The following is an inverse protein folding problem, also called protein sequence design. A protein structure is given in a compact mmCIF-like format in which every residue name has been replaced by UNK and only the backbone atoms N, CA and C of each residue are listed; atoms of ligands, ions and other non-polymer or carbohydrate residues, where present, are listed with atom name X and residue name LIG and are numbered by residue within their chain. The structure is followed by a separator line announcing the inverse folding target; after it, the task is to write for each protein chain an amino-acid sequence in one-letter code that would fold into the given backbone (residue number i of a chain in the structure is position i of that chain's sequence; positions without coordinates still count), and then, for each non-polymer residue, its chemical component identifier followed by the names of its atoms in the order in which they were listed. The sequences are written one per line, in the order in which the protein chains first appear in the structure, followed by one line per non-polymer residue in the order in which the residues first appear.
data_IF_753448931417
#
_entry.id   IF_753448931417
#
_cell.length_a   1.000
_cell.length_b   1.000
_cell.length_c   1.000
_cell.angle_alpha   90.00
_cell.angle_beta   90.00
_cell.angle_gamma   90.00
#
_symmetry.space_group_name_H-M   'P 1'
#
loop_
_entity.id
_entity.type
_entity.pdbx_description
1 polymer ?
#
# COMPACT_ATOMS: atom_id res chain seq x y z
N UNK A 1 -10.77 18.99 2.53
CA UNK A 1 -10.75 20.48 3.24
C UNK A 1 -10.74 20.19 4.60
N UNK A 2 -12.02 19.78 5.36
CA UNK A 2 -11.75 19.41 6.59
C UNK A 2 -11.16 18.21 7.41
N UNK A 3 -10.76 17.29 6.61
CA UNK A 3 -9.63 16.29 6.83
C UNK A 3 -8.16 16.47 6.40
N UNK A 4 -8.32 17.92 5.87
CA UNK A 4 -6.53 18.41 5.58
C UNK A 4 -6.59 19.06 6.89
N UNK A 5 -6.78 19.90 6.98
CA UNK A 5 -6.79 20.96 8.49
C UNK A 5 -6.44 20.57 9.81
N UNK A 6 -7.76 19.51 9.82
CA UNK A 6 -7.70 17.74 11.02
C UNK A 6 -5.84 17.81 10.99
N UNK A 7 -5.39 17.38 9.48
CA UNK A 7 -3.68 16.84 9.54
C UNK A 7 -3.11 17.93 9.65
N UNK A 8 -3.17 19.00 9.43
CA UNK A 8 -2.24 20.04 9.72
C UNK A 8 -2.23 20.06 11.09
N UNK A 9 -3.39 20.50 11.71
CA UNK A 9 -3.04 20.28 13.40
C UNK A 9 -2.31 19.33 13.98
N UNK A 10 -2.56 17.76 13.72
CA UNK A 10 -1.73 16.81 14.07
C UNK A 10 -0.41 17.10 13.86
N UNK A 11 0.02 17.87 12.60
CA UNK A 11 1.65 17.78 12.53
C UNK A 11 1.91 19.07 13.15
N UNK A 12 1.53 20.12 13.87
CA UNK A 12 1.30 21.37 14.49
C UNK A 12 2.34 21.22 15.51
N UNK A 13 2.43 19.80 15.92
CA UNK A 13 3.21 19.32 17.69
C UNK A 13 4.41 20.01 17.18
N UNK A 14 4.60 20.69 18.54
CA UNK A 14 6.15 21.33 18.63
C UNK A 14 7.39 20.41 18.24
N UNK A 15 7.78 20.80 17.88
CA UNK A 15 9.41 19.99 17.67
C UNK A 15 10.82 20.47 18.25
N UNK A 16 11.30 18.83 19.17
CA UNK A 16 12.38 19.33 19.57
C UNK A 16 13.62 20.46 19.16
N UNK A 17 13.45 20.32 17.56
CA UNK A 17 14.50 21.31 16.76
C UNK A 17 14.10 22.56 16.50
N UNK A 18 13.04 23.01 16.94
CA UNK A 18 12.29 24.11 16.79
C UNK A 18 11.75 24.43 15.02
N UNK A 19 12.30 23.00 14.33
CA UNK A 19 11.67 23.21 13.02
C UNK A 19 10.01 22.94 12.87
N UNK A 20 10.14 23.68 11.85
CA UNK A 20 8.03 23.27 11.76
C UNK A 20 7.89 22.15 10.96
N UNK A 21 7.11 21.43 11.01
CA UNK A 21 6.69 20.10 10.46
C UNK A 21 5.67 20.22 9.62
N UNK A 22 6.02 19.85 7.85
CA UNK A 22 4.49 19.93 7.03
C UNK A 22 3.99 18.72 7.61
N UNK A 23 2.88 18.42 7.20
CA UNK A 23 1.66 17.49 6.78
C UNK A 23 2.26 16.70 5.96
N UNK A 24 2.63 15.10 6.14
CA UNK A 24 3.15 14.20 5.18
C UNK A 24 1.55 14.17 4.06
N UNK A 25 2.36 14.31 3.02
CA UNK A 25 1.06 13.95 1.59
C UNK A 25 0.21 12.84 1.84
N UNK A 26 -0.90 12.70 1.84
CA UNK A 26 -1.71 12.13 1.55
C UNK A 26 -2.01 11.30 0.19
N UNK A 27 -1.60 9.90 -0.16
CA UNK A 27 -2.18 9.60 -1.27
C UNK A 27 -3.90 9.35 -1.70
N UNK A 28 -4.29 9.85 -2.51
CA UNK A 28 -5.53 9.46 -2.81
C UNK A 28 -6.13 8.29 -2.91
N UNK A 29 -5.36 7.57 -2.73
CA UNK A 29 -5.53 5.41 -3.32
C UNK A 29 -5.54 4.78 -1.87
N UNK A 30 -5.79 3.87 -1.55
CA UNK A 30 -5.90 2.57 -0.94
C UNK A 30 -5.62 1.38 -1.88
N UNK A 31 -4.43 0.34 -1.76
CA UNK A 31 -4.22 -0.41 -2.49
C UNK A 31 -4.53 -1.97 -1.50
N UNK A 32 -4.74 -2.96 -2.51
CA UNK A 32 -5.36 -3.81 -1.43
C UNK A 32 -4.65 -5.65 -2.36
N UNK A 33 -4.66 -6.52 -1.87
CA UNK A 33 -4.11 -7.56 -2.81
C UNK A 33 -5.63 -8.40 -2.91
N UNK A 34 -5.73 -8.81 -3.52
CA UNK A 34 -7.77 -10.13 -3.38
C UNK A 34 -6.83 -11.31 -3.96
N UNK A 35 -7.00 -12.71 -2.59
CA UNK A 35 -7.04 -13.59 -3.07
C UNK A 35 -7.98 -14.88 -2.09
N UNK A 36 -7.74 -15.82 -2.83
CA UNK A 36 -8.61 -16.82 -2.73
C UNK A 36 -7.90 -18.10 -2.19
N UNK A 37 -7.81 -18.75 -1.46
CA UNK A 37 -6.88 -19.83 -0.75
C UNK A 37 -6.96 -21.16 -1.75
N UNK A 38 -5.90 -21.72 -2.14
CA UNK A 38 -6.02 -22.69 -3.11
C UNK A 38 -6.69 -24.29 -2.69
N UNK A 39 -7.57 -24.83 -3.19
CA UNK A 39 -7.94 -26.13 -2.64
C UNK A 39 -9.24 -25.65 -1.76
N UNK A 40 -9.67 -24.61 -1.18
CA UNK A 40 -10.81 -24.18 -0.85
C UNK A 40 -11.78 -23.56 -1.69
N UNK A 41 -12.77 -24.17 -1.49
CA UNK A 41 -14.08 -23.87 -2.70
C UNK A 41 -14.96 -23.19 -1.44
N UNK A 42 -14.86 -23.39 -0.56
CA UNK A 42 -15.72 -22.47 0.50
C UNK A 42 -15.20 -21.19 0.98
N UNK A 43 -13.93 -20.58 0.47
CA UNK A 43 -13.07 -19.73 0.97
C UNK A 43 -14.07 -18.56 0.10
N UNK A 44 -14.74 -17.71 1.39
CA UNK A 44 -15.08 -16.28 1.10
C UNK A 44 -14.25 -15.45 -0.26
N UNK A 45 -12.83 -15.18 -0.18
CA UNK A 45 -11.78 -14.83 -0.23
C UNK A 45 -11.50 -13.67 0.78
N UNK A 46 -10.09 -13.21 0.15
CA UNK A 46 -9.37 -12.22 1.34
C UNK A 46 -9.16 -10.91 1.08
N UNK A 47 -9.02 -10.11 1.62
CA UNK A 47 -9.17 -8.77 0.93
C UNK A 47 -7.95 -8.20 2.11
N UNK A 48 -6.81 -7.58 1.60
CA UNK A 48 -5.98 -7.08 2.68
C UNK A 48 -5.52 -5.85 1.95
N UNK A 49 -5.26 -4.77 2.93
CA UNK A 49 -4.85 -3.65 2.49
C UNK A 49 -3.47 -3.67 2.24
N UNK A 50 -2.45 -3.48 1.23
CA UNK A 50 -1.10 -2.65 1.35
C UNK A 50 -0.83 -1.66 1.88
N UNK A 51 0.16 -2.11 2.90
CA UNK A 51 0.86 -0.66 3.79
C UNK A 51 2.21 -0.83 3.58
N UNK A 52 2.86 -1.09 2.96
CA UNK A 52 4.23 -1.82 2.58
C UNK A 52 4.71 -0.51 2.18
N UNK A 53 5.72 0.57 2.31
CA UNK A 53 5.90 2.15 2.06
C UNK A 53 6.44 2.20 0.43
N UNK A 54 6.61 1.01 0.02
CA UNK A 54 6.91 0.96 -1.60
C UNK A 54 6.04 1.33 -2.10
N UNK A 55 5.18 0.62 -2.44
CA UNK A 55 3.61 1.25 -3.29
C UNK A 55 3.42 2.92 -3.39
N UNK A 56 3.56 3.24 -2.12
CA UNK A 56 2.70 4.73 -2.01
C UNK A 56 3.96 5.67 -2.45
N UNK A 57 5.77 4.93 -2.26
CA UNK A 57 6.32 5.97 -2.53
C UNK A 57 6.58 5.55 -4.06
N UNK A 58 6.44 4.91 -4.67
CA UNK A 58 6.25 4.53 -6.08
C UNK A 58 5.19 5.03 -6.42
N UNK A 59 4.22 5.69 -6.19
CA UNK A 59 2.70 6.60 -6.67
C UNK A 59 3.21 7.58 -6.73
N UNK A 60 4.14 8.47 -5.60
CA UNK A 60 4.97 9.59 -5.25
C UNK A 60 5.75 10.31 -6.81
N UNK A 61 6.40 9.24 -6.77
CA UNK A 61 8.31 9.26 -7.36
C UNK A 61 7.17 9.16 -9.22
N UNK A 62 6.08 8.24 -9.59
CA UNK A 62 5.91 7.95 -10.75
C UNK A 62 4.73 8.87 -11.29
N UNK A 63 4.09 9.32 -10.82
CA UNK A 63 2.96 10.48 -10.73
C UNK A 63 3.61 11.64 -11.41
N UNK A 64 4.90 12.24 -11.70
CA UNK A 64 5.28 12.78 -12.51
C UNK A 64 6.08 12.37 -13.86
N UNK A 65 5.97 10.80 -13.81
CA UNK A 65 6.22 10.52 -15.04
C UNK A 65 5.09 9.74 -16.09
N UNK A 66 4.37 9.23 -15.39
CA UNK A 66 3.64 8.48 -16.04
C UNK A 66 2.28 9.24 -16.24
N UNK A 67 1.86 9.81 -16.77
CA UNK A 67 0.35 10.84 -17.31
C UNK A 67 -0.20 9.99 -18.55
N UNK A 68 -1.82 10.23 -18.01
CA UNK A 68 -2.77 10.73 -16.82
C UNK A 68 -2.38 9.78 -16.16
N UNK A 69 -2.87 10.01 -14.63
CA UNK A 69 -3.41 9.38 -13.64
C UNK A 69 -3.32 7.41 -14.10
N UNK A 70 -4.57 7.47 -15.03
CA UNK A 70 -4.88 5.80 -15.87
C UNK A 70 -3.44 5.34 -16.00
N UNK A 71 -2.69 5.93 -16.65
CA UNK A 71 -1.09 5.46 -16.86
C UNK A 71 -0.25 5.07 -15.69
N UNK A 72 -0.86 6.06 -15.10
CA UNK A 72 0.17 5.67 -13.31
C UNK A 72 -0.26 4.31 -12.91
N UNK A 73 -1.63 4.51 -12.54
CA UNK A 73 -1.86 3.40 -11.37
C UNK A 73 -2.04 2.09 -12.78
N UNK A 74 -2.05 1.82 -14.22
CA UNK A 74 -1.95 0.71 -14.96
C UNK A 74 -0.12 0.59 -14.42
N UNK A 75 0.93 1.56 -14.49
CA UNK A 75 2.15 0.85 -14.27
C UNK A 75 2.77 0.33 -12.75
N UNK A 76 1.64 0.90 -11.73
CA UNK A 76 2.00 0.44 -10.50
C UNK A 76 0.90 -1.18 -10.55
N UNK A 77 -0.13 -1.62 -11.22
CA UNK A 77 -0.65 -2.45 -11.41
C UNK A 77 0.58 -3.77 -12.34
N UNK A 78 0.75 -3.17 -12.96
CA UNK A 78 2.10 -4.01 -13.37
C UNK A 78 3.34 -4.32 -12.97
N UNK A 79 3.18 -3.73 -11.71
CA UNK A 79 4.39 -4.32 -10.88
C UNK A 79 3.95 -4.90 -10.02
N UNK A 80 2.86 -4.66 -9.35
CA UNK A 80 2.58 -5.28 -8.25
C UNK A 80 1.58 -6.51 -8.32
N UNK A 81 1.25 -6.65 -9.60
CA UNK A 81 0.23 -7.61 -10.14
C UNK A 81 0.84 -8.65 -10.90
N UNK A 82 1.26 -7.75 -12.08
CA UNK A 82 1.90 -8.54 -13.02
C UNK A 82 3.22 -9.34 -12.65
N UNK A 83 3.69 -8.42 -12.41
CA UNK A 83 5.35 -8.89 -12.52
C UNK A 83 5.37 -9.66 -10.88
N UNK A 84 4.79 -9.03 -9.76
CA UNK A 84 5.32 -9.64 -8.43
C UNK A 84 4.63 -11.27 -8.33
N UNK A 85 3.08 -11.17 -8.98
CA UNK A 85 2.04 -11.96 -8.91
C UNK A 85 2.18 -13.15 -10.13
N UNK A 86 3.13 -12.78 -11.15
CA UNK A 86 3.72 -13.55 -11.81
C UNK A 86 3.87 -14.91 -11.79
N UNK A 87 2.97 -16.05 -12.84
CA UNK A 87 2.85 -17.69 -12.39
C UNK A 87 4.50 -18.50 -12.61
N UNK A 88 5.55 -17.67 -13.07
CA UNK A 88 7.14 -17.93 -13.31
C UNK A 88 7.90 -17.57 -11.67
N UNK A 89 7.35 -16.97 -10.40
CA UNK A 89 7.39 -16.54 -9.12
C UNK A 89 6.47 -16.97 -8.38
N UNK A 90 7.38 -17.72 -6.80
CA UNK A 90 6.96 -18.12 -5.74
C UNK A 90 6.65 -16.95 -5.23
N UNK A 91 5.00 -16.75 -5.22
CA UNK A 91 4.59 -15.47 -4.14
C UNK A 91 4.68 -15.64 -2.60
N UNK A 92 5.06 -14.82 -1.80
CA UNK A 92 4.60 -15.09 -0.56
C UNK A 92 4.97 -13.48 0.48
N UNK A 93 3.79 -13.18 1.13
CA UNK A 93 3.15 -12.07 1.53
C UNK A 93 3.76 -12.34 3.08
N UNK A 94 4.32 -11.32 3.39
CA UNK A 94 4.65 -10.79 4.48
C UNK A 94 3.41 -10.26 5.46
N UNK A 95 2.79 -10.88 6.20
CA UNK A 95 1.73 -10.29 7.13
C UNK A 95 1.63 -9.55 8.06
N UNK A 96 1.42 -8.55 8.71
CA UNK A 96 1.28 -8.23 9.94
C UNK A 96 -0.46 -7.79 10.36
N UNK A 97 -0.90 -7.51 11.82
CA UNK A 97 -1.81 -7.59 12.11
C UNK A 97 -1.46 -6.49 13.17
N UNK A 98 -2.87 -5.28 13.66
CA UNK A 98 -2.58 -4.33 14.46
C UNK A 98 -3.17 -5.04 15.96
N UNK A 99 -2.23 -4.58 16.92
CA UNK A 99 -2.41 -4.77 18.49
C UNK A 99 -3.82 -4.40 18.93
N UNK A 100 -4.41 -3.67 18.37
CA UNK A 100 -5.71 -3.17 18.17
C UNK A 100 -6.83 -3.81 18.01
N UNK A 101 -6.42 -4.24 16.95
CA UNK A 101 -7.52 -5.40 16.18
C UNK A 101 -6.85 -6.33 15.22
N UNK A 102 -6.40 -7.62 16.04
CA UNK A 102 -5.42 -8.47 16.05
C UNK A 102 -6.00 -9.41 14.78
N UNK A 103 -7.18 -9.31 14.59
CA UNK A 103 -7.77 -10.23 13.52
C UNK A 103 -8.19 -9.13 11.86
N UNK A 104 -7.21 -8.14 11.85
CA UNK A 104 -7.08 -7.50 10.75
C UNK A 104 -5.81 -7.54 10.25
N UNK A 105 -5.43 -8.07 9.30
CA UNK A 105 -3.85 -8.69 8.29
C UNK A 105 -3.76 -7.56 7.64
N UNK A 106 -2.98 -7.17 7.31
CA UNK A 106 -2.65 -5.69 6.16
C UNK A 106 -1.21 -7.00 5.67
N UNK A 107 -0.49 -6.63 3.92
CA UNK A 107 0.56 -6.70 3.85
C UNK A 107 1.43 -5.76 3.71
N UNK A 108 2.74 -6.24 4.82
CA UNK A 108 3.37 -5.08 4.68
C UNK A 108 4.93 -5.55 4.08
N UNK A 109 5.00 -5.95 3.17
CA UNK A 109 6.02 -7.06 2.42
C UNK A 109 5.37 -8.60 1.54
N UNK A 110 6.60 -8.43 0.23
CA UNK A 110 6.30 -9.05 -0.87
C UNK A 110 7.49 -9.88 -1.00
N UNK A 111 7.33 -10.79 -0.73
CA UNK A 111 8.94 -11.95 -1.39
C UNK A 111 8.19 -12.86 -2.87
N UNK A 112 9.05 -12.48 -3.76
CA UNK A 112 8.71 -13.11 -5.17
C UNK A 112 10.11 -13.85 -5.59
N UNK A 113 10.69 -14.91 -5.01
CA UNK A 113 11.50 -15.19 -6.14
C UNK A 113 11.26 -16.12 -7.15
N UNK A 114 12.01 -16.38 -8.74
CA UNK A 114 11.91 -17.21 -9.48
C UNK A 114 11.90 -18.76 -8.94
N UNK A 115 11.08 -19.21 -9.87
CA UNK A 115 10.96 -20.87 -9.25
C UNK A 115 11.80 -21.72 -10.23
#
# INVERSE_FOLDING_TARGET
MESEAKREVCYAQLSFFDKKKDAIEQIPFDFYYYFRCDGRPDCPGHKLPIIDWEIGQAYRNWRYKYKPEELLLQKIRQRWLDLMCAQTNDLYFYVGNMQRFRDNFMVIGVFYPQK
#
